data_IF_417427423562
#
_entry.id   IF_417427423562
#
_cell.length_a   1.000
_cell.length_b   1.000
_cell.length_c   1.000
_cell.angle_alpha   90.00
_cell.angle_beta   90.00
_cell.angle_gamma   90.00
#
_symmetry.space_group_name_H-M   'P 1'
#
loop_
_entity.id
_entity.type
_entity.pdbx_description
1 polymer ?
#
# COMPACT_ATOMS: atom_id res chain seq x y z
N UNK A 1 -7.88 -0.37 -2.13
CA UNK A 1 -8.25 0.40 -2.84
C UNK A 1 -7.24 0.98 -3.43
N UNK A 2 -7.35 0.94 -5.02
CA UNK A 2 -6.25 0.99 -5.99
C UNK A 2 -6.36 2.56 -5.78
N UNK A 3 -4.82 3.12 -6.43
CA UNK A 3 -4.34 4.47 -6.20
C UNK A 3 -2.99 4.06 -6.97
N UNK A 4 -2.98 5.50 -7.93
CA UNK A 4 -2.00 5.65 -8.67
C UNK A 4 -0.69 6.33 -8.14
N UNK A 5 -0.49 6.83 -6.75
CA UNK A 5 0.26 7.45 -5.93
C UNK A 5 -0.22 6.94 -4.29
N UNK A 6 0.39 5.88 -3.85
CA UNK A 6 -0.25 5.39 -2.35
C UNK A 6 0.67 6.58 -1.24
N UNK A 7 2.47 7.12 -1.78
CA UNK A 7 2.88 8.26 -0.89
C UNK A 7 2.49 9.19 -0.88
N UNK A 8 1.36 9.99 -1.46
CA UNK A 8 0.25 11.56 -2.03
C UNK A 8 -0.64 11.07 -0.90
N UNK A 9 -1.56 9.83 -1.22
CA UNK A 9 -2.45 9.36 -0.63
C UNK A 9 -2.45 9.20 0.92
N UNK A 10 -1.04 8.48 1.37
CA UNK A 10 -0.40 8.46 3.16
C UNK A 10 -0.18 9.83 3.60
N UNK A 11 0.51 10.89 2.98
CA UNK A 11 0.30 12.09 3.01
C UNK A 11 -0.60 13.28 3.37
N UNK A 12 -1.95 12.58 2.29
CA UNK A 12 -3.05 13.66 2.30
C UNK A 12 -4.08 12.67 4.16
N UNK A 13 -3.81 11.16 4.05
CA UNK A 13 -3.82 10.81 5.86
C UNK A 13 -3.71 10.97 6.55
N UNK A 14 -2.30 11.60 6.72
CA UNK A 14 -1.29 12.23 7.60
C UNK A 14 -1.95 13.22 8.20
N UNK A 15 -1.83 14.46 7.01
CA UNK A 15 -2.50 15.72 7.45
C UNK A 15 -3.98 15.78 7.58
N UNK A 16 -4.80 14.80 7.44
CA UNK A 16 -6.20 14.69 7.90
C UNK A 16 -6.40 14.24 9.05
N UNK A 17 -5.23 13.78 9.98
CA UNK A 17 -5.15 12.76 11.36
C UNK A 17 -6.29 11.56 10.76
N UNK A 18 -6.10 10.86 10.30
CA UNK A 18 -6.84 9.43 9.65
C UNK A 18 -6.14 8.80 10.46
N UNK A 19 -6.78 7.59 11.00
CA UNK A 19 -6.49 6.38 12.39
C UNK A 19 -5.48 5.76 11.06
N UNK A 20 -3.79 5.65 10.66
CA UNK A 20 -3.39 4.88 10.02
C UNK A 20 -2.95 3.65 11.21
N UNK A 21 -3.59 2.43 10.41
CA UNK A 21 -3.32 1.01 11.47
C UNK A 21 -1.98 -0.01 11.03
N UNK A 22 -1.64 0.57 9.64
CA UNK A 22 -0.54 0.20 9.21
C UNK A 22 0.19 1.08 8.18
N UNK A 23 1.27 1.33 8.37
CA UNK A 23 2.21 2.43 7.41
C UNK A 23 2.14 1.72 6.26
N UNK A 24 3.12 3.12 5.48
CA UNK A 24 3.47 3.03 4.34
C UNK A 24 4.55 2.03 4.42
N UNK A 25 4.58 0.99 3.58
CA UNK A 25 5.71 -0.13 3.11
C UNK A 25 5.04 -0.57 1.70
N UNK A 26 7.03 -0.70 1.42
CA UNK A 26 6.94 -0.87 -0.30
C UNK A 26 7.13 -2.67 0.24
N UNK A 27 6.65 -3.48 -1.12
CA UNK A 27 6.51 -4.59 -0.72
C UNK A 27 7.45 -5.47 -1.94
N UNK A 28 8.18 -6.43 -1.89
CA UNK A 28 8.88 -6.87 -3.43
C UNK A 28 8.60 -7.41 -4.04
N UNK A 29 6.89 -7.77 -4.32
CA UNK A 29 6.05 -8.40 -5.05
C UNK A 29 5.40 -7.15 -5.76
N UNK A 30 6.25 -6.18 -5.69
CA UNK A 30 5.12 -4.94 -6.73
C UNK A 30 4.52 -4.41 -6.03
N UNK A 31 3.89 -4.02 -4.54
CA UNK A 31 3.09 -3.43 -4.36
C UNK A 31 3.89 -2.10 -3.25
N UNK A 32 2.76 -1.20 -2.94
CA UNK A 32 3.38 0.18 -1.99
C UNK A 32 1.86 0.19 -1.41
N UNK A 33 2.05 -0.20 0.24
CA UNK A 33 0.47 0.11 0.48
C UNK A 33 0.33 0.78 1.85
N UNK A 34 -0.69 1.07 2.56
CA UNK A 34 -0.66 1.59 3.97
C UNK A 34 -2.15 1.56 4.64
N UNK A 35 -2.69 0.61 5.64
CA UNK A 35 -4.11 0.84 6.13
C UNK A 35 -4.40 1.88 6.98
N UNK A 36 -5.81 2.20 6.90
CA UNK A 36 -6.47 3.16 7.82
C UNK A 36 -7.55 2.81 8.34
N UNK A 37 -8.38 2.93 8.86
CA UNK A 37 -8.96 2.49 9.97
C UNK A 37 -10.08 3.45 10.04
N UNK A 38 -11.57 3.21 9.72
CA UNK A 38 -12.74 4.39 10.01
C UNK A 38 -13.15 4.18 11.28
N UNK A 39 -14.02 5.57 11.73
CA UNK A 39 -14.77 5.19 13.07
C UNK A 39 -15.60 4.34 12.91
N UNK A 40 -15.90 3.42 12.20
CA UNK A 40 -16.61 2.67 12.48
C UNK A 40 -16.20 0.86 12.03
N UNK A 41 -15.06 0.99 12.16
CA UNK A 41 -13.50 -0.23 12.72
C UNK A 41 -13.41 -1.01 10.98
N UNK A 42 -13.80 0.04 10.03
CA UNK A 42 -13.59 -0.74 8.66
C UNK A 42 -12.45 -0.50 8.35
N UNK A 43 -11.39 -0.87 8.10
CA UNK A 43 -10.14 -1.31 7.57
C UNK A 43 -9.68 -0.88 6.02
N UNK A 44 -9.36 -0.41 5.54
CA UNK A 44 -9.12 0.67 3.98
C UNK A 44 -7.89 0.27 3.62
N UNK A 45 -7.43 -0.58 3.11
CA UNK A 45 -6.24 -0.74 2.45
C UNK A 45 -6.10 0.19 0.88
N UNK A 46 -4.79 0.92 1.31
CA UNK A 46 -4.42 1.72 0.10
C UNK A 46 -3.51 1.68 -0.54
N UNK A 47 -3.68 0.89 -1.61
CA UNK A 47 -2.59 0.08 -2.80
C UNK A 47 -2.10 1.11 -4.58
N UNK A 48 -0.51 1.01 -4.25
CA UNK A 48 -0.30 1.12 -5.25
C UNK A 48 0.75 0.17 -5.80
N UNK A 49 0.16 -0.28 -7.39
CA UNK A 49 0.99 -1.29 -7.94
C UNK A 49 2.16 -1.11 -8.66
N UNK A 50 3.69 -1.58 -8.87
CA UNK A 50 4.25 -0.53 -9.65
C UNK A 50 5.29 -2.68 -9.41
N UNK A 51 6.34 -2.85 -10.56
CA UNK A 51 7.28 -3.86 -10.94
C UNK A 51 7.67 -4.14 -9.93
N UNK A 52 7.37 -5.89 -9.49
CA UNK A 52 8.04 -6.15 -8.50
C UNK A 52 9.97 -6.86 -8.80
N UNK A 53 9.92 -7.21 -7.21
CA UNK A 53 12.08 -7.27 -7.66
C UNK A 53 12.53 -8.04 -8.75
N UNK A 54 13.43 -8.33 -9.38
CA UNK A 54 14.14 -8.94 -10.03
C UNK A 54 13.96 -10.29 -9.31
N UNK A 55 14.20 -10.12 -7.69
CA UNK A 55 14.33 -11.40 -7.08
C UNK A 55 12.96 -12.37 -7.07
N UNK A 56 11.95 -11.15 -7.12
CA UNK A 56 10.68 -11.65 -6.62
C UNK A 56 10.24 -12.22 -7.64
N UNK A 57 10.52 -11.77 -8.97
CA UNK A 57 10.16 -12.25 -10.50
C UNK A 57 10.94 -13.50 -10.54
N UNK A 58 12.47 -14.14 -10.12
CA UNK A 58 12.51 -15.33 -10.52
C UNK A 58 11.93 -16.46 -9.57
N UNK A 59 11.25 -16.36 -8.85
CA UNK A 59 10.77 -17.23 -7.76
C UNK A 59 9.18 -17.33 -8.06
N UNK A 60 8.81 -16.31 -9.29
CA UNK A 60 6.91 -16.86 -9.34
C UNK A 60 7.10 -16.80 -10.92
N UNK A 61 8.06 -16.23 -11.79
CA UNK A 61 7.64 -16.54 -13.19
C UNK A 61 8.53 -17.65 -13.25
N UNK A 62 7.48 -19.03 -13.03
CA UNK A 62 8.30 -20.18 -13.99
C UNK A 62 7.24 -20.50 -15.13
N UNK A 63 7.69 -20.87 -16.11
CA UNK A 63 6.85 -21.54 -17.28
C UNK A 63 5.32 -21.47 -17.18
#
# INVERSE_FOLDING_TARGET
MEVSDAEKAYGVAQARGLNIVFELKSEEWGQRHFCIEDPNGIHIDIVQSFEPSEEYQSDYVGD
#
